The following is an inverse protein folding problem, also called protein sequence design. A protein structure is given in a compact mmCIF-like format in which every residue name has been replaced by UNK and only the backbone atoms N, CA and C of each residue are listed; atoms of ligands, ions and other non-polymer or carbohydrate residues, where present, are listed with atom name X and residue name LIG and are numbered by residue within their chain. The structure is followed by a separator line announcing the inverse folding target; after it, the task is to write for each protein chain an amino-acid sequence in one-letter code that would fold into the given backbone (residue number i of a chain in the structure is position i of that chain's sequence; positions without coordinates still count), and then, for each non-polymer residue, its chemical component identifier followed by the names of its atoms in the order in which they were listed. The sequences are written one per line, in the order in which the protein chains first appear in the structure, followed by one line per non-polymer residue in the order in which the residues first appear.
data_IF_699952601046
#
_entry.id   IF_699952601046
#
_cell.length_a   1.000
_cell.length_b   1.000
_cell.length_c   1.000
_cell.angle_alpha   90.00
_cell.angle_beta   90.00
_cell.angle_gamma   90.00
#
_symmetry.space_group_name_H-M   'P 1'
#
loop_
_entity.id
_entity.type
_entity.pdbx_description
1 polymer ?
#
# COMPACT_ATOMS: atom_id res chain seq x y z
N UNK A 1 -0.14 11.07 14.37
CA UNK A 1 -0.49 9.13 14.83
C UNK A 1 -1.81 8.79 14.82
N UNK A 2 -2.40 9.53 15.79
CA UNK A 2 -4.14 9.38 16.76
C UNK A 2 -4.60 9.09 15.15
N UNK A 3 -4.42 9.86 14.08
CA UNK A 3 -5.01 9.92 12.85
C UNK A 3 -5.19 8.36 12.45
N UNK A 4 -4.44 8.07 12.12
CA UNK A 4 -3.92 6.39 11.83
C UNK A 4 -4.57 5.56 12.64
N UNK A 5 -4.51 5.48 13.88
CA UNK A 5 -5.03 4.23 14.82
C UNK A 5 -6.60 4.76 14.86
N UNK A 6 -6.97 5.77 14.87
CA UNK A 6 -8.36 5.81 14.90
C UNK A 6 -9.32 5.16 13.33
N UNK A 7 -8.44 5.38 12.06
CA UNK A 7 -8.85 5.22 11.47
C UNK A 7 -9.18 3.38 11.56
N UNK A 8 -7.98 2.94 11.47
CA UNK A 8 -7.77 1.11 11.81
C UNK A 8 -8.93 0.82 12.85
N UNK A 9 -8.72 1.39 13.91
CA UNK A 9 -10.56 1.06 15.00
C UNK A 9 -11.69 1.34 14.09
N UNK A 10 -11.77 2.15 13.11
CA UNK A 10 -12.86 2.67 12.22
C UNK A 10 -13.30 1.33 11.39
N UNK A 11 -11.82 0.72 10.45
CA UNK A 11 -11.95 -0.26 9.83
C UNK A 11 -12.33 -1.70 10.82
N UNK A 12 -11.65 -1.46 11.83
CA UNK A 12 -11.73 -3.17 12.28
C UNK A 12 -13.32 -3.13 13.05
N UNK A 13 -14.40 -2.01 13.05
CA UNK A 13 -15.53 -2.35 13.50
C UNK A 13 -16.63 -2.17 11.91
N UNK A 14 -16.06 -2.52 10.74
CA UNK A 14 -16.62 -3.06 9.95
C UNK A 14 -16.52 -4.41 9.18
N UNK A 15 -17.95 -4.74 9.18
CA UNK A 15 -17.84 -6.37 9.16
C UNK A 15 -17.30 -7.28 7.76
N UNK A 16 -17.15 -6.28 7.18
CA UNK A 16 -16.11 -6.13 5.42
C UNK A 16 -14.62 -6.29 5.45
N UNK A 17 -14.61 -5.52 6.89
CA UNK A 17 -12.64 -5.01 6.48
C UNK A 17 -12.28 -6.74 7.74
N UNK A 18 -11.30 -7.12 7.71
CA UNK A 18 -10.61 -7.72 8.64
C UNK A 18 -9.47 -7.01 8.90
N UNK A 19 -9.10 -6.65 10.26
CA UNK A 19 -8.29 -6.70 10.64
C UNK A 19 -7.32 -7.23 11.34
N UNK A 20 -6.42 -7.71 11.30
CA UNK A 20 -5.27 -8.87 11.61
C UNK A 20 -4.18 -8.44 12.50
N UNK A 21 -4.19 -7.96 14.06
CA UNK A 21 -3.45 -7.54 15.32
C UNK A 21 -2.73 -8.48 15.64
N UNK A 22 -1.39 -8.09 15.78
CA UNK A 22 0.33 -8.83 15.88
C UNK A 22 -0.17 -9.26 17.62
N UNK A 23 0.06 -10.80 17.83
CA UNK A 23 0.05 -10.97 19.26
C UNK A 23 1.12 -10.18 20.17
N UNK A 24 2.32 -9.70 19.73
CA UNK A 24 3.26 -9.20 20.50
C UNK A 24 3.87 -8.28 19.04
N UNK A 25 3.87 -6.55 19.54
CA UNK A 25 4.45 -5.63 18.51
C UNK A 25 5.89 -5.99 18.31
N UNK A 26 6.27 -5.54 17.06
CA UNK A 26 7.44 -5.41 16.55
C UNK A 26 8.37 -4.25 17.14
N UNK A 27 9.29 -4.69 18.40
CA UNK A 27 10.52 -3.38 18.77
C UNK A 27 11.14 -2.62 17.57
N UNK A 28 11.30 -3.14 16.49
CA UNK A 28 11.98 -2.57 15.23
C UNK A 28 11.85 -2.94 13.82
N UNK A 29 11.44 -2.56 12.55
CA UNK A 29 11.39 -2.51 11.73
C UNK A 29 12.74 -2.67 11.26
N UNK A 30 13.23 -3.38 9.90
CA UNK A 30 14.48 -3.30 9.46
C UNK A 30 15.04 -1.91 8.26
N UNK A 31 13.92 -1.46 8.03
CA UNK A 31 13.75 -0.26 6.93
C UNK A 31 13.36 1.09 7.81
N UNK A 32 13.52 2.40 7.07
CA UNK A 32 13.38 3.20 7.71
C UNK A 32 12.09 3.98 6.76
N UNK A 33 11.42 3.70 7.49
CA UNK A 33 9.47 4.17 6.66
C UNK A 33 9.00 5.47 7.60
N UNK A 34 7.76 5.88 7.05
CA UNK A 34 7.26 7.56 7.31
C UNK A 34 6.73 6.72 8.74
N UNK A 35 6.19 6.97 9.71
CA UNK A 35 5.57 6.89 11.16
C UNK A 35 4.52 6.52 11.30
N UNK A 36 3.66 7.05 10.23
CA UNK A 36 2.44 6.11 9.99
C UNK A 36 2.29 4.01 9.80
N UNK A 37 3.15 4.30 8.82
CA UNK A 37 3.27 3.10 8.17
C UNK A 37 4.43 2.42 9.24
N UNK A 38 4.84 2.63 9.97
CA UNK A 38 5.84 2.38 11.26
C UNK A 38 4.73 1.85 11.80
N UNK A 39 3.81 3.03 12.34
CA UNK A 39 3.15 2.39 13.71
C UNK A 39 2.19 1.15 13.26
N UNK A 40 1.45 1.12 11.58
CA UNK A 40 0.94 -0.10 11.28
C UNK A 40 2.22 -1.38 11.13
N UNK A 41 3.14 -1.49 10.59
CA UNK A 41 3.64 -2.78 10.72
C UNK A 41 4.22 -3.58 11.60
N UNK A 42 4.39 -2.14 12.93
CA UNK A 42 4.70 -2.83 14.53
C UNK A 42 3.72 -3.46 15.25
N UNK A 43 2.54 -2.74 14.61
CA UNK A 43 1.06 -3.48 15.56
C UNK A 43 0.21 -4.69 14.85
N UNK A 44 0.39 -4.58 13.77
CA UNK A 44 -0.77 -5.17 12.91
C UNK A 44 -0.22 -6.76 11.75
N UNK A 45 -0.52 -7.82 11.60
CA UNK A 45 -0.07 -8.23 10.75
C UNK A 45 -1.16 -8.29 9.25
N UNK A 46 -2.14 -7.54 8.87
CA UNK A 46 -2.88 -7.57 7.55
C UNK A 46 -3.69 -6.28 8.09
N UNK A 47 -4.35 -6.32 6.88
CA UNK A 47 -6.06 -5.26 6.64
C UNK A 47 -6.49 -6.22 5.83
N UNK A 48 -7.81 -6.88 5.49
CA UNK A 48 -7.85 -7.24 4.45
C UNK A 48 -9.50 -6.38 4.30
N UNK A 49 -9.28 -5.82 3.13
CA UNK A 49 -10.20 -4.72 2.73
C UNK A 49 -11.75 -5.47 1.48
N UNK A 50 -12.95 -5.26 2.05
CA UNK A 50 -13.79 -5.80 1.53
C UNK A 50 -13.97 -6.75 1.14
N UNK A 51 -13.60 -8.01 1.85
CA UNK A 51 -12.90 -9.61 1.74
C UNK A 51 -14.41 -10.37 0.31
N UNK A 52 -15.69 -10.15 0.05
CA UNK A 52 -16.29 -10.46 0.13
C UNK A 52 -16.97 -9.87 -1.59
N UNK A 53 -15.66 -8.92 -2.03
CA UNK A 53 -15.94 -8.12 -2.92
C UNK A 53 -14.61 -8.76 -4.16
N UNK A 54 -15.20 -8.13 -5.64
CA UNK A 54 -13.75 -8.14 -6.28
C UNK A 54 -13.13 -7.25 -6.32
N UNK A 55 -12.61 -6.12 -5.63
CA UNK A 55 -11.93 -4.92 -5.51
C UNK A 55 -11.43 -5.68 -3.77
N UNK A 56 -11.63 -6.71 -3.34
CA UNK A 56 -10.87 -7.26 -2.17
C UNK A 56 -9.41 -6.48 -2.42
N UNK A 57 -8.93 -6.27 -1.26
CA UNK A 57 -6.95 -6.20 -1.64
C UNK A 57 -6.89 -6.04 0.27
N UNK A 58 -5.48 -7.00 0.14
CA UNK A 58 -4.79 -6.96 1.78
C UNK A 58 -4.11 -5.86 1.67
N UNK A 59 -3.89 -5.35 2.48
CA UNK A 59 -2.26 -4.57 3.42
C UNK A 59 -2.09 -5.88 3.73
N UNK A 60 -0.68 -5.80 3.12
CA UNK A 60 0.70 -6.58 3.95
C UNK A 60 1.49 -5.98 5.26
N UNK A 61 1.18 -7.47 6.44
CA UNK A 61 2.19 -6.98 7.23
C UNK A 61 3.53 -6.85 6.92
N UNK A 62 4.43 -7.08 7.97
CA UNK A 62 5.83 -6.85 7.55
C UNK A 62 6.18 -8.21 7.25
N UNK A 63 6.10 -9.27 7.47
CA UNK A 63 6.82 -10.51 7.12
C UNK A 63 6.59 -10.52 5.52
N UNK A 64 5.49 -10.04 4.77
CA UNK A 64 5.16 -9.96 3.52
C UNK A 64 5.51 -8.68 2.95
N UNK A 65 5.50 -7.64 3.25
CA UNK A 65 6.55 -6.39 3.00
C UNK A 65 7.93 -6.26 2.93
N UNK A 66 7.70 -6.58 2.20
CA UNK A 66 9.32 -7.02 0.44
C UNK A 66 9.52 -5.81 -0.93
N UNK A 67 10.80 -5.79 -0.97
CA UNK A 67 10.60 -5.05 -2.42
C UNK A 67 9.85 -5.42 -2.94
N UNK A 68 9.41 -4.88 -4.24
CA UNK A 68 8.60 -5.31 -4.80
C UNK A 68 8.91 -5.92 -6.27
N UNK A 69 10.05 -5.24 -7.15
CA UNK A 69 11.06 -5.84 -8.27
C UNK A 69 10.83 -7.10 -7.96
N UNK A 70 11.85 -7.68 -6.90
CA UNK A 70 11.75 -9.58 -7.04
C UNK A 70 10.61 -9.86 -7.30
N UNK A 71 9.52 -9.22 -6.81
CA UNK A 71 8.04 -10.17 -6.61
C UNK A 71 7.25 -9.48 -7.75
N UNK A 72 7.06 -8.50 -8.07
CA UNK A 72 6.56 -8.46 -9.81
C UNK A 72 7.20 -8.81 -10.97
N UNK A 73 8.95 -8.63 -11.02
CA UNK A 73 9.41 -9.15 -12.46
C UNK A 73 10.32 -9.98 -12.44
N UNK A 74 10.49 -10.43 -10.85
CA UNK A 74 11.60 -11.18 -10.56
C UNK A 74 13.38 -11.14 -10.19
N UNK A 75 13.29 -9.45 -10.51
CA UNK A 75 15.00 -9.06 -10.64
C UNK A 75 15.55 -8.06 -9.51
N UNK A 76 16.31 -7.65 -9.40
CA UNK A 76 16.22 -6.35 -9.12
C UNK A 76 17.02 -4.99 -9.67
N UNK A 77 16.34 -4.33 -10.04
CA UNK A 77 16.97 -3.48 -10.76
C UNK A 77 17.73 -2.10 -9.39
N UNK A 78 19.03 -1.92 -9.73
CA UNK A 78 19.56 -1.29 -8.22
C UNK A 78 19.15 0.45 -8.71
N UNK A 79 19.16 0.24 -10.10
CA UNK A 79 19.65 1.95 -10.54
C UNK A 79 18.14 2.62 -11.12
N UNK A 80 17.16 1.99 -10.95
CA UNK A 80 15.45 2.63 -11.16
C UNK A 80 15.32 2.74 -10.04
N UNK A 81 14.30 3.79 -10.00
CA UNK A 81 13.71 3.99 -9.08
C UNK A 81 12.89 3.46 -8.31
N UNK A 82 12.04 2.88 -8.70
CA UNK A 82 11.38 1.15 -8.62
C UNK A 82 12.05 0.36 -7.27
N UNK A 83 13.56 0.26 -7.55
CA UNK A 83 14.27 -0.14 -6.02
C UNK A 83 13.78 -0.40 -5.10
N UNK A 84 13.30 1.00 -4.16
CA UNK A 84 12.92 1.26 -2.81
C UNK A 84 11.64 1.12 -2.76
N UNK A 85 10.89 1.13 -3.78
CA UNK A 85 9.27 0.18 -3.45
C UNK A 85 8.76 -1.05 -3.10
N UNK A 86 8.32 -1.32 -2.04
CA UNK A 86 7.93 -2.12 -1.09
C UNK A 86 6.50 -2.32 -1.62
N UNK A 87 6.29 -3.55 -1.58
CA UNK A 87 4.67 -4.01 -1.75
C UNK A 87 3.87 -4.00 -0.37
N UNK A 88 2.91 -2.99 -0.02
CA UNK A 88 2.14 -2.47 0.54
C UNK A 88 0.61 -3.16 0.78
N UNK A 89 0.06 -3.62 -0.34
CA UNK A 89 -1.12 -4.02 -0.81
C UNK A 89 -1.14 -5.06 -1.80
N UNK A 90 -1.58 -6.03 -1.60
CA UNK A 90 -1.73 -7.14 -2.83
C UNK A 90 -3.50 -7.75 -3.09
N UNK A 91 -4.03 -8.15 -3.80
CA UNK A 91 -4.97 -8.27 -4.12
C UNK A 91 -4.84 -10.47 -4.24
N UNK A 92 -4.28 -10.88 -4.13
CA UNK A 92 -3.45 -11.99 -4.47
C UNK A 92 -3.49 -12.63 -6.18
N UNK A 93 -3.94 -11.97 -7.34
CA UNK A 93 -3.91 -12.16 -8.37
C UNK A 93 -2.92 -11.63 -9.10
N UNK A 94 -2.96 -10.27 -9.22
CA UNK A 94 -2.58 -9.34 -10.46
C UNK A 94 -2.23 -7.92 -9.90
N UNK A 95 -3.24 -7.61 -8.95
CA UNK A 95 -3.34 -5.99 -8.48
C UNK A 95 -1.94 -6.33 -7.33
N UNK A 96 -0.77 -5.40 -7.38
CA UNK A 96 -0.19 -4.71 -6.19
C UNK A 96 -0.41 -2.87 -5.78
N UNK A 97 -0.28 -3.01 -4.79
CA UNK A 97 0.07 -1.38 -4.64
C UNK A 97 1.47 -1.48 -3.43
N UNK A 98 2.21 -0.60 -4.50
CA UNK A 98 3.87 -0.42 -3.67
C UNK A 98 3.63 0.90 -2.71
N UNK A 99 4.71 1.08 -1.75
CA UNK A 99 5.18 2.32 -1.47
C UNK A 99 6.73 2.42 -1.43
N UNK A 100 6.87 4.05 -1.47
CA UNK A 100 8.33 4.84 -1.63
C UNK A 100 9.23 4.51 -0.59
N UNK A 101 10.13 4.15 -0.05
CA UNK A 101 11.05 4.40 0.86
C UNK A 101 12.25 5.23 0.73
N UNK A 102 12.18 5.62 -0.55
CA UNK A 102 13.17 6.34 -1.51
C UNK A 102 13.07 8.26 -0.42
N UNK A 103 14.08 8.56 -0.25
CA UNK A 103 14.42 9.74 0.63
C UNK A 103 12.70 11.19 0.42
N UNK A 104 12.71 11.39 -1.26
CA UNK A 104 12.36 12.17 -1.91
C UNK A 104 10.78 11.90 -1.89
N UNK A 105 10.52 10.80 -2.09
CA UNK A 105 9.26 10.24 -1.73
C UNK A 105 8.41 9.28 -0.91
N UNK A 106 9.34 9.50 0.28
CA UNK A 106 9.24 8.54 1.06
C UNK A 106 7.49 8.35 2.14
N UNK A 107 6.50 7.67 1.65
CA UNK A 107 5.41 7.10 2.05
C UNK A 107 4.32 7.28 0.46
N UNK A 108 5.29 7.72 -0.87
CA UNK A 108 4.23 7.80 -1.40
C UNK A 108 3.27 5.83 -1.92
N UNK A 109 2.40 6.07 -2.71
CA UNK A 109 2.02 4.69 -3.11
C UNK A 109 1.82 4.68 -4.21
N UNK A 110 1.88 3.47 -5.29
CA UNK A 110 1.74 3.97 -6.65
C UNK A 110 0.75 2.40 -7.06
N UNK A 111 0.08 2.57 -8.18
CA UNK A 111 -0.89 1.69 -8.58
C UNK A 111 0.04 0.92 -9.22
N UNK A 112 0.39 -0.67 -8.69
CA UNK A 112 1.57 -1.36 -9.13
C UNK A 112 0.86 -2.84 -10.23
N UNK A 113 0.14 -2.47 -10.78
CA UNK A 113 -0.52 -3.70 -11.37
C UNK A 113 0.68 -4.39 -12.50
N UNK A 114 0.78 -5.90 -12.53
CA UNK A 114 1.55 -6.13 -12.72
C UNK A 114 2.37 -5.62 -14.52
N UNK A 115 1.34 -5.67 -15.42
CA UNK A 115 1.35 -4.43 -16.39
C UNK A 115 1.91 -3.68 -16.92
N UNK A 116 1.96 -2.51 -15.89
CA UNK A 116 2.11 -1.31 -15.65
C UNK A 116 3.61 -1.19 -14.61
N UNK A 117 3.26 -1.84 -14.03
CA UNK A 117 4.90 -1.64 -13.26
C UNK A 117 6.56 -1.22 -13.66
N UNK A 118 6.66 -0.17 -13.24
CA UNK A 118 7.75 0.35 -13.58
C UNK A 118 7.98 1.17 -14.89
N UNK A 119 6.50 1.30 -15.48
CA UNK A 119 6.84 1.91 -16.84
C UNK A 119 5.96 3.22 -16.89
N UNK A 120 7.42 3.93 -17.75
CA UNK A 120 6.94 5.31 -17.13
C UNK A 120 5.48 5.99 -18.04
N UNK A 121 4.67 6.92 -17.31
CA UNK A 121 3.50 7.03 -17.54
C UNK A 121 2.64 6.41 -17.39
N UNK A 122 2.68 4.85 -16.67
CA UNK A 122 1.86 4.09 -16.62
C UNK A 122 1.44 3.53 -14.76
N UNK A 123 2.64 4.23 -14.04
CA UNK A 123 2.97 3.82 -12.90
C UNK A 123 2.59 5.51 -11.72
N UNK A 124 1.04 5.29 -11.40
CA UNK A 124 0.09 6.62 -10.80
C UNK A 124 0.55 6.72 -9.98
N UNK A 125 0.65 7.89 -9.11
CA UNK A 125 0.63 8.07 -7.81
C UNK A 125 -0.78 8.17 -7.28
N UNK A 126 -1.16 6.92 -6.47
CA UNK A 126 -2.21 7.17 -6.26
C UNK A 126 -2.49 7.37 -4.18
N UNK A 127 -1.36 7.35 -3.71
CA UNK A 127 -1.62 8.43 -2.40
C UNK A 127 -0.24 8.46 -1.68
N UNK A 128 0.31 10.00 -1.41
CA UNK A 128 1.04 10.29 -0.53
C UNK A 128 1.94 9.97 0.82
N UNK A 129 1.02 9.08 1.43
CA UNK A 129 0.79 8.18 2.55
C UNK A 129 0.29 7.00 3.05
N UNK A 130 0.96 6.12 3.78
CA UNK A 130 0.05 4.76 3.96
C UNK A 130 -1.72 5.31 4.43
N UNK A 131 -1.43 6.51 5.47
CA UNK A 131 -2.57 6.73 5.98
C UNK A 131 -3.52 7.31 4.96
N UNK A 132 -3.28 7.98 4.24
CA UNK A 132 -4.13 8.37 3.29
C UNK A 132 -4.90 7.06 2.25
N UNK A 133 -3.98 6.34 1.64
CA UNK A 133 -3.92 4.88 1.33
C UNK A 133 -5.24 4.01 2.26
N UNK A 134 -5.10 3.81 2.86
CA UNK A 134 -5.85 3.48 3.68
C UNK A 134 -7.26 4.25 3.52
N UNK A 135 -7.47 5.38 3.73
CA UNK A 135 -8.72 6.17 4.05
C UNK A 135 -9.59 6.54 2.66
N UNK A 136 -8.94 6.46 1.54
CA UNK A 136 -9.11 6.21 -0.07
C UNK A 136 -9.76 4.56 0.24
N UNK A 137 -8.80 3.88 0.37
CA UNK A 137 -9.18 2.43 -0.28
C UNK A 137 -10.66 2.40 0.94
N UNK A 138 -10.67 2.91 2.34
CA UNK A 138 -11.95 2.43 3.01
C UNK A 138 -12.78 3.13 2.71
N UNK A 139 -12.40 4.26 1.84
CA UNK A 139 -14.12 5.18 1.30
C UNK A 139 -14.71 4.50 -0.13
N UNK A 140 -13.92 3.70 -0.80
CA UNK A 140 -13.89 3.15 -1.93
C UNK A 140 -15.65 2.32 -1.43
N UNK A 141 -15.78 1.51 -0.26
CA UNK A 141 -16.22 0.89 0.10
C UNK A 141 -16.30 -0.40 -0.97
N UNK A 142 -15.92 -0.80 -1.30
CA UNK A 142 -15.82 -2.12 -2.50
C UNK A 142 -15.96 -2.41 -3.47
N UNK A 143 -16.71 -1.11 -3.77
CA UNK A 143 -17.56 -1.00 -5.37
C UNK A 143 -16.57 -1.25 -6.61
N UNK A 144 -14.98 -0.50 -6.15
CA UNK A 144 -14.17 -0.32 -6.98
C UNK A 144 -12.63 0.08 -6.54
N UNK A 145 -11.64 -0.09 -6.85
CA UNK A 145 -10.49 0.49 -6.17
C UNK A 145 -10.31 2.13 -6.72
N UNK A 146 -10.25 2.95 -5.85
CA UNK A 146 -10.81 4.29 -6.06
C UNK A 146 -9.57 5.09 -7.38
N UNK A 147 -8.21 4.47 -7.53
CA UNK A 147 -7.47 4.77 -8.38
C UNK A 147 -8.39 4.70 -10.38
N UNK A 148 -9.20 3.67 -9.91
CA UNK A 148 -9.79 3.22 -11.43
C UNK A 148 -10.74 4.04 -11.55
N UNK A 149 -11.59 4.84 -10.63
CA UNK A 149 -12.62 5.94 -11.27
C UNK A 149 -12.33 6.39 -11.89
N UNK A 150 -13.41 7.16 -12.80
CA UNK A 150 -13.14 8.18 -13.91
C UNK A 150 -12.95 9.46 -13.05
N UNK A 151 -13.52 10.31 -11.73
CA UNK A 151 -13.28 10.97 -11.37
C UNK A 151 -12.13 11.09 -10.39
N UNK A 152 -11.24 10.19 -10.50
CA UNK A 152 -9.77 10.00 -9.83
C UNK A 152 -8.46 10.96 -10.20
N UNK A 153 -8.74 11.99 -9.40
CA UNK A 153 -7.67 12.90 -9.74
C UNK A 153 -6.08 12.14 -9.40
N UNK A 154 -5.39 11.93 -9.90
CA UNK A 154 -4.15 11.37 -9.55
C UNK A 154 -3.07 12.17 -9.24
N UNK A 155 -1.74 11.71 -8.28
CA UNK A 155 -0.93 12.69 -8.31
C UNK A 155 0.13 13.01 -9.59
N UNK A 156 -0.10 12.89 -10.73
CA UNK A 156 1.25 12.99 -11.45
C UNK A 156 1.45 11.08 -11.55
N UNK A 157 2.37 10.64 -12.07
CA UNK A 157 3.32 9.41 -12.48
C UNK A 157 4.67 9.55 -11.15
N UNK A 158 4.83 8.21 -10.89
CA UNK A 158 6.28 8.06 -10.26
C UNK A 158 7.32 8.57 -10.88
N UNK A 159 7.41 8.34 -12.25
CA UNK A 159 8.84 9.18 -13.00
C UNK A 159 8.32 10.28 -13.85
N UNK A 160 7.31 11.32 -13.19
CA UNK A 160 7.62 12.88 -13.18
C UNK A 160 8.37 13.45 -12.62
N UNK A 161 9.22 14.89 -12.84
CA UNK A 161 10.40 15.32 -12.60
C UNK A 161 9.83 16.56 -11.71
#
# INVERSE_FOLDING_TARGET
MEKINELILEIEKDENCTVSRLLVPYKKIPYKVPNDLKFYLENYSSIVFFQNTYYSIKMVGLTEFKRANKIIIGEDYNDDISHNWFIIADDNNSQYVTIDLSKDRLGYCYDSFWDRYGVVGEQTIIAKSFTELLERIYASKGNMWYWMREDFSSYGDAYDR
#
